data_IF_224617777758
#
_entry.id   IF_224617777758
#
_cell.length_a   1.000
_cell.length_b   1.000
_cell.length_c   1.000
_cell.angle_alpha   90.00
_cell.angle_beta   90.00
_cell.angle_gamma   90.00
#
_symmetry.space_group_name_H-M   'P 1'
#
loop_
_entity.id
_entity.type
_entity.pdbx_description
1 polymer ?
#
# COMPACT_ATOMS: atom_id res chain seq x y z
N UNK A 1 14.18 -3.64 13.35
CA UNK A 1 13.12 -4.11 13.28
C UNK A 1 12.66 -2.47 12.45
N UNK A 2 12.43 -3.23 11.13
CA UNK A 2 11.84 -1.24 10.31
C UNK A 2 10.50 -1.88 10.65
N UNK A 3 10.31 -0.60 11.62
CA UNK A 3 8.94 -0.51 11.57
C UNK A 3 8.22 0.57 10.37
N UNK A 4 7.54 -0.57 9.56
CA UNK A 4 6.53 0.45 8.70
C UNK A 4 5.64 0.94 9.37
N UNK A 5 5.73 2.41 8.52
CA UNK A 5 4.94 3.58 8.90
C UNK A 5 3.92 3.04 8.97
N UNK A 6 3.00 2.02 8.26
CA UNK A 6 1.88 1.69 8.01
C UNK A 6 1.32 0.18 9.23
N UNK A 7 0.19 0.57 9.70
CA UNK A 7 -0.68 -0.74 10.22
C UNK A 7 -1.47 -1.05 9.12
N UNK A 8 -1.97 -2.24 9.41
CA UNK A 8 -3.24 -2.79 9.38
C UNK A 8 -4.62 -2.12 10.20
N UNK A 9 -5.31 -1.66 9.02
CA UNK A 9 -6.65 -0.71 9.16
C UNK A 9 -6.56 0.75 9.77
N UNK A 10 -5.32 1.25 9.20
CA UNK A 10 -4.88 3.03 8.59
C UNK A 10 -5.29 3.23 7.40
N UNK A 11 -6.28 4.06 7.20
CA UNK A 11 -7.18 4.83 5.84
C UNK A 11 -5.44 5.63 5.19
N UNK A 12 -5.28 4.96 3.77
CA UNK A 12 -4.55 5.40 3.15
C UNK A 12 -4.71 5.78 1.77
N UNK A 13 -3.96 6.90 1.14
CA UNK A 13 -3.89 7.18 -0.60
C UNK A 13 -2.46 6.62 -0.89
N UNK A 14 -2.74 5.98 -1.84
CA UNK A 14 -1.62 5.41 -2.59
C UNK A 14 -1.66 5.50 -3.87
N UNK A 15 -0.68 5.40 -4.93
CA UNK A 15 -0.70 4.83 -6.21
C UNK A 15 -0.72 3.61 -6.55
N UNK A 16 -1.50 2.83 -7.68
CA UNK A 16 -1.54 1.32 -7.58
C UNK A 16 0.09 1.25 -8.56
N UNK A 17 0.45 0.09 -7.87
CA UNK A 17 1.79 -0.44 -8.07
C UNK A 17 1.33 -0.86 -9.22
N UNK A 18 1.97 -0.27 -10.99
CA UNK A 18 1.64 -1.44 -11.90
C UNK A 18 2.72 -1.54 -12.29
N UNK A 19 3.22 -2.83 -12.23
CA UNK A 19 4.70 -3.51 -12.71
C UNK A 19 4.93 -2.97 -14.67
N UNK A 20 6.29 -2.75 -14.66
CA UNK A 20 6.54 -2.20 -15.82
C UNK A 20 6.03 -3.31 -17.19
N UNK A 21 5.90 -4.53 -16.74
CA UNK A 21 4.99 -5.21 -18.40
C UNK A 21 3.71 -4.87 -18.25
N UNK A 22 3.00 -4.21 -17.05
CA UNK A 22 1.84 -4.27 -17.20
C UNK A 22 1.45 -2.78 -17.36
N UNK A 23 2.32 -1.51 -17.48
CA UNK A 23 2.10 -0.13 -17.53
C UNK A 23 1.53 -0.17 -19.06
N UNK A 24 1.60 -0.77 -20.01
CA UNK A 24 0.84 -0.77 -21.55
C UNK A 24 -0.43 -1.08 -21.59
N UNK A 25 -1.58 -1.51 -20.29
CA UNK A 25 -2.83 -2.29 -20.19
C UNK A 25 -3.14 -1.47 -18.67
N UNK A 26 -2.66 -0.69 -18.42
CA UNK A 26 -3.16 -0.24 -16.69
C UNK A 26 -2.16 0.59 -16.69
N UNK A 27 -2.49 1.87 -15.83
CA UNK A 27 -1.94 3.38 -15.52
C UNK A 27 -1.96 3.17 -13.93
N UNK A 28 -0.94 3.88 -13.33
CA UNK A 28 -1.15 3.64 -11.81
C UNK A 28 -1.97 5.49 -11.55
N UNK A 29 -3.13 4.53 -11.21
CA UNK A 29 -4.05 5.43 -10.48
C UNK A 29 -4.04 5.55 -9.22
N UNK A 30 -4.57 6.64 -8.67
CA UNK A 30 -4.52 6.91 -7.18
C UNK A 30 -5.71 6.18 -6.54
N UNK A 31 -5.57 6.34 -5.32
CA UNK A 31 -6.84 5.63 -5.07
C UNK A 31 -7.01 5.78 -3.11
N UNK A 32 -7.68 5.63 -2.53
CA UNK A 32 -7.90 5.79 -1.04
C UNK A 32 -8.74 4.20 -0.64
N UNK A 33 -7.98 3.82 0.29
CA UNK A 33 -8.12 2.85 0.88
C UNK A 33 -8.02 2.25 2.65
N UNK A 34 -8.13 1.43 3.21
CA UNK A 34 -7.65 0.76 4.06
C UNK A 34 -6.39 -0.48 4.18
N UNK A 35 -5.72 0.12 4.83
CA UNK A 35 -4.59 -1.13 4.74
C UNK A 35 -4.79 -2.31 5.12
N UNK A 36 -5.10 -3.28 4.89
CA UNK A 36 -5.06 -4.67 5.20
C UNK A 36 -4.09 -5.88 5.38
N UNK A 37 -2.84 -4.96 4.67
CA UNK A 37 -1.82 -6.09 4.93
C UNK A 37 -0.39 -5.25 4.76
N UNK A 38 0.42 -5.45 5.24
CA UNK A 38 1.58 -4.76 5.30
C UNK A 38 2.74 -5.44 4.94
N UNK A 39 3.88 -5.21 4.03
CA UNK A 39 4.55 -6.34 3.23
C UNK A 39 4.13 -7.50 3.00
N UNK A 40 5.15 -8.17 2.64
CA UNK A 40 4.79 -9.33 1.50
C UNK A 40 4.32 -10.67 2.29
N UNK A 41 4.76 -10.29 3.67
CA UNK A 41 4.52 -11.38 4.58
C UNK A 41 5.46 -12.40 4.23
N UNK A 42 6.29 -12.64 3.16
CA UNK A 42 7.94 -13.46 3.30
C UNK A 42 9.00 -12.75 3.70
N UNK A 43 9.44 -12.94 4.52
CA UNK A 43 10.60 -12.37 5.36
C UNK A 43 11.90 -12.25 4.60
N UNK A 44 11.89 -13.11 3.26
CA UNK A 44 13.13 -13.41 2.32
C UNK A 44 12.61 -12.14 1.36
N UNK A 45 11.68 -11.36 1.10
CA UNK A 45 11.53 -10.83 -0.01
C UNK A 45 11.37 -9.05 0.75
N UNK A 46 11.04 -8.92 1.91
CA UNK A 46 10.57 -7.93 2.81
C UNK A 46 12.16 -7.45 2.86
N UNK A 47 13.43 -8.00 3.05
CA UNK A 47 14.86 -7.15 3.42
C UNK A 47 14.90 -6.48 2.07
N UNK A 48 14.20 -6.96 0.84
CA UNK A 48 15.04 -5.90 -0.05
C UNK A 48 14.10 -4.96 -0.73
N UNK A 49 14.26 -3.95 0.45
CA UNK A 49 14.33 -2.21 0.17
C UNK A 49 13.06 -1.98 -0.83
N UNK A 50 11.68 -2.87 -0.88
CA UNK A 50 10.67 -2.23 -1.36
C UNK A 50 9.16 -2.52 -0.73
N UNK A 51 9.09 -1.69 1.00
CA UNK A 51 7.70 -2.44 1.54
C UNK A 51 6.25 -2.06 0.63
N UNK A 52 5.66 -2.94 0.25
CA UNK A 52 4.71 -3.15 -0.82
C UNK A 52 3.61 -3.23 0.64
N UNK A 53 2.49 -2.62 0.49
CA UNK A 53 1.25 -1.98 0.92
C UNK A 53 -0.04 -2.99 -0.11
N UNK A 54 -1.14 -3.25 0.52
CA UNK A 54 -2.71 -3.99 0.55
C UNK A 54 -3.10 -2.85 0.99
N UNK A 55 -4.07 -2.34 0.01
CA UNK A 55 -5.28 -1.75 0.80
C UNK A 55 -6.72 -2.10 0.02
N UNK A 56 -7.24 -2.22 0.64
CA UNK A 56 -8.76 -2.37 0.44
C UNK A 56 -9.49 -1.46 -0.10
N UNK A 57 -10.40 -0.96 -1.26
CA UNK A 57 -11.21 0.13 -1.69
C UNK A 57 -12.45 -0.07 -0.67
N UNK A 58 -13.07 1.07 -1.59
CA UNK A 58 -14.60 1.05 -1.08
C UNK A 58 -15.19 0.22 -2.05
N UNK A 59 -15.00 0.06 -2.65
CA UNK A 59 -15.79 -1.29 -3.83
C UNK A 59 -15.24 -2.50 -3.69
N UNK A 60 -14.45 -2.80 -2.45
CA UNK A 60 -14.37 -3.82 -1.87
C UNK A 60 -13.28 -4.62 -2.79
N UNK A 61 -12.39 -3.68 -3.48
CA UNK A 61 -11.14 -4.25 -4.21
C UNK A 61 -9.82 -4.22 -3.50
N UNK A 62 -8.68 -4.98 -3.84
CA UNK A 62 -7.66 -4.52 -3.77
C UNK A 62 -6.83 -4.26 -4.33
N UNK A 63 -5.81 -3.51 -3.90
CA UNK A 63 -4.76 -2.56 -4.49
C UNK A 63 -3.29 -2.67 -4.01
N UNK A 64 -2.78 -3.24 -4.55
CA UNK A 64 -1.01 -3.06 -4.24
C UNK A 64 -0.38 -1.42 -4.15
N UNK A 65 0.41 -1.26 -3.09
CA UNK A 65 0.94 -0.11 -3.50
C UNK A 65 2.43 0.00 -2.98
N UNK A 66 3.15 1.04 -3.22
CA UNK A 66 4.62 1.17 -2.78
C UNK A 66 4.35 1.98 -1.90
N UNK A 67 4.94 1.44 0.11
CA UNK A 67 4.97 2.06 1.24
C UNK A 67 5.07 3.97 0.94
N UNK A 68 6.27 3.95 -0.30
CA UNK A 68 7.11 5.33 -0.39
C UNK A 68 6.18 6.11 -1.38
N UNK A 69 5.24 5.36 -1.86
CA UNK A 69 4.56 6.07 -2.97
C UNK A 69 2.84 6.36 -2.32
N UNK A 70 2.43 5.85 -1.10
CA UNK A 70 1.43 5.29 -0.16
C UNK A 70 2.03 7.10 1.25
N UNK A 71 0.77 7.50 1.31
CA UNK A 71 0.38 8.41 2.33
C UNK A 71 -0.44 8.32 3.65
N UNK A 72 -0.42 8.55 4.24
CA UNK A 72 -1.41 8.05 5.77
C UNK A 72 -2.32 9.12 5.82
N UNK A 73 -3.24 8.76 5.43
CA UNK A 73 -4.51 9.72 5.47
C UNK A 73 -5.40 9.60 7.37
N UNK A 74 -4.51 9.92 7.99
CA UNK A 74 -4.89 10.50 9.18
C UNK A 74 -6.67 10.52 9.24
N UNK A 75 -7.20 9.86 9.62
CA UNK A 75 -8.14 9.39 10.38
C UNK A 75 -7.95 10.59 11.57
N UNK A 76 -8.65 11.77 11.96
CA UNK A 76 -8.86 12.26 13.46
C UNK A 76 -8.95 11.46 14.15
N UNK A 77 -7.80 11.09 15.19
CA UNK A 77 -7.48 9.90 16.28
C UNK A 77 -5.68 9.65 16.08
N UNK A 78 -4.60 10.48 16.61
CA UNK A 78 -4.38 10.08 17.82
C UNK A 78 -3.89 11.59 18.51
N UNK A 79 -3.99 11.72 19.86
CA UNK A 79 -3.89 12.43 20.64
C UNK A 79 -2.46 12.55 21.35
#
# INVERSE_FOLDING_TARGET
>A
MPTSRFRVGDRVRGVTYVPPDLLRRERPEPFEGVVVQVGSGYGQVDVDERPYLWSRLDDCTERQSLVEETELLAGEGQP
#
